data_IF_712119510324
#
_entry.id   IF_712119510324
#
_cell.length_a   1.000
_cell.length_b   1.000
_cell.length_c   1.000
_cell.angle_alpha   90.00
_cell.angle_beta   90.00
_cell.angle_gamma   90.00
#
_symmetry.space_group_name_H-M   'P 1'
#
loop_
_entity.id
_entity.type
_entity.pdbx_description
1 polymer ?
#
# COMPACT_ATOMS: atom_id res chain seq x y z
N UNK A 1 -33.41 3.30 38.59
CA UNK A 1 -32.28 2.89 37.96
C UNK A 1 -32.18 3.21 36.33
N UNK A 2 -31.04 4.26 36.11
CA UNK A 2 -30.89 4.71 35.05
C UNK A 2 -29.67 3.76 34.05
N UNK A 3 -30.81 2.99 33.10
CA UNK A 3 -29.88 2.12 32.01
C UNK A 3 -28.49 2.97 31.51
N UNK A 4 -27.78 3.07 31.74
CA UNK A 4 -26.51 3.19 31.18
C UNK A 4 -26.60 2.53 29.92
N UNK A 5 -26.48 3.74 28.66
CA UNK A 5 -26.77 3.27 27.56
C UNK A 5 -25.64 2.74 26.81
N UNK A 6 -25.47 1.38 26.85
CA UNK A 6 -23.92 0.75 26.23
C UNK A 6 -24.01 1.58 24.97
N UNK A 7 -22.75 2.26 24.22
CA UNK A 7 -21.91 2.83 24.09
C UNK A 7 -22.00 1.86 22.92
N UNK A 8 -22.63 1.62 21.67
CA UNK A 8 -22.55 0.67 20.66
C UNK A 8 -21.13 1.16 19.79
N UNK A 9 -20.32 0.32 19.71
CA UNK A 9 -19.33 0.78 18.10
C UNK A 9 -19.71 0.12 17.27
N UNK A 10 -20.32 1.00 16.10
CA UNK A 10 -20.65 -0.04 14.80
C UNK A 10 -19.52 0.60 13.37
N UNK A 11 -19.63 -0.45 12.24
CA UNK A 11 -18.46 -0.10 11.22
C UNK A 11 -20.24 0.37 10.42
N UNK A 12 -19.55 1.76 10.08
CA UNK A 12 -20.45 3.09 8.95
C UNK A 12 -19.38 2.41 7.42
N UNK A 13 -18.52 2.02 7.47
CA UNK A 13 -17.99 1.91 5.69
C UNK A 13 -17.32 0.68 6.01
N UNK A 14 -16.93 0.54 4.36
CA UNK A 14 -16.03 -1.16 4.37
C UNK A 14 -15.31 -0.55 3.12
N UNK A 15 -13.74 -0.64 2.80
CA UNK A 15 -13.49 -0.65 1.55
C UNK A 15 -12.25 -1.84 1.52
N UNK A 16 -12.79 -2.53 0.24
CA UNK A 16 -11.53 -3.38 0.10
C UNK A 16 -11.11 -3.56 -1.66
N UNK A 17 -9.76 -4.22 -1.24
CA UNK A 17 -9.08 -4.43 -2.47
C UNK A 17 -8.67 -5.83 -2.41
N UNK A 18 -9.35 -6.82 -3.34
CA UNK A 18 -8.63 -7.96 -3.36
C UNK A 18 -8.38 -8.34 -4.41
N UNK A 19 -7.51 -9.82 -5.07
CA UNK A 19 -7.48 -10.89 -6.07
C UNK A 19 -8.97 -10.83 -6.68
N UNK A 20 -9.64 -10.90 -6.01
CA UNK A 20 -11.65 -11.43 -6.62
C UNK A 20 -12.44 -9.93 -6.78
N UNK A 21 -12.20 -9.09 -6.44
CA UNK A 21 -12.56 -7.81 -7.22
C UNK A 21 -12.17 -6.41 -6.05
N UNK A 22 -12.22 -5.44 -6.75
CA UNK A 22 -12.27 -4.07 -5.74
C UNK A 22 -13.39 -3.43 -5.44
N UNK A 23 -13.63 -2.70 -4.62
CA UNK A 23 -14.69 -2.48 -3.91
C UNK A 23 -15.68 -3.99 -3.74
N UNK A 24 -16.62 -3.11 -2.66
CA UNK A 24 -17.88 -4.28 -2.15
C UNK A 24 -18.22 -5.09 -3.08
N UNK A 25 -18.66 -4.53 -4.04
CA UNK A 25 -19.65 -5.10 -4.72
C UNK A 25 -19.03 -6.19 -5.55
N UNK A 26 -18.14 -5.81 -5.92
CA UNK A 26 -17.16 -6.68 -6.65
C UNK A 26 -16.42 -8.12 -6.15
N UNK A 27 -16.03 -7.46 -4.95
CA UNK A 27 -15.88 -8.56 -3.77
C UNK A 27 -16.73 -9.44 -3.52
N UNK A 28 -18.18 -9.29 -3.56
CA UNK A 28 -19.40 -10.01 -2.70
C UNK A 28 -19.93 -11.00 -4.17
N UNK A 29 -19.70 -10.44 -5.40
CA UNK A 29 -19.87 -11.51 -6.75
C UNK A 29 -18.72 -12.03 -6.88
N UNK A 30 -17.39 -12.10 -6.55
CA UNK A 30 -16.18 -12.65 -6.76
C UNK A 30 -16.66 -14.08 -5.94
N UNK A 31 -16.68 -13.85 -4.48
CA UNK A 31 -17.01 -14.31 -3.46
C UNK A 31 -18.13 -15.75 -3.68
N UNK A 32 -19.24 -14.71 -4.24
CA UNK A 32 -20.42 -15.55 -4.53
C UNK A 32 -20.19 -16.60 -5.74
N UNK A 33 -19.74 -16.24 -6.73
CA UNK A 33 -19.08 -16.98 -7.72
C UNK A 33 -18.64 -17.85 -7.68
N UNK A 34 -17.49 -18.02 -6.53
CA UNK A 34 -16.61 -19.03 -6.21
C UNK A 34 -15.16 -18.78 -7.03
N UNK A 35 -15.06 -17.19 -7.39
CA UNK A 35 -13.59 -17.02 -8.23
C UNK A 35 -12.96 -17.33 -7.41
N UNK A 36 -11.43 -17.88 -7.90
CA UNK A 36 -10.29 -18.41 -6.99
C UNK A 36 -9.03 -16.97 -6.86
N UNK A 37 -9.34 -16.48 -6.05
CA UNK A 37 -8.06 -14.88 -5.84
C UNK A 37 -6.42 -15.73 -6.16
N UNK A 38 -6.06 -17.33 -6.58
CA UNK A 38 -4.93 -17.04 -6.57
C UNK A 38 -5.27 -17.64 -8.07
N UNK A 39 -3.31 -17.26 -8.67
CA UNK A 39 -3.18 -17.69 -10.15
C UNK A 39 -1.52 -17.81 -10.22
N UNK A 40 -1.53 -18.50 -11.15
CA UNK A 40 0.25 -18.26 -11.72
C UNK A 40 0.99 -16.62 -11.50
N UNK A 41 1.96 -16.31 -11.33
CA UNK A 41 2.52 -14.78 -11.35
C UNK A 41 3.35 -15.06 -12.05
N UNK A 42 3.12 -14.27 -13.28
CA UNK A 42 4.70 -14.53 -14.35
C UNK A 42 5.34 -13.55 -13.68
N UNK A 43 5.26 -12.66 -12.95
CA UNK A 43 6.50 -12.39 -12.26
C UNK A 43 7.47 -13.11 -10.97
N UNK A 44 6.33 -13.89 -10.54
CA UNK A 44 7.60 -15.12 -9.43
C UNK A 44 8.22 -15.55 -10.44
N UNK A 45 7.77 -16.27 -11.59
CA UNK A 45 8.58 -17.29 -12.47
C UNK A 45 10.00 -17.10 -12.39
N UNK A 46 10.58 -16.04 -12.85
CA UNK A 46 11.52 -15.50 -12.44
C UNK A 46 12.61 -15.66 -11.48
N UNK A 47 12.17 -15.56 -10.09
CA UNK A 47 12.49 -15.77 -8.68
C UNK A 47 11.97 -17.00 -7.86
N UNK A 48 11.09 -17.85 -8.01
CA UNK A 48 11.02 -19.00 -7.42
C UNK A 48 10.88 -20.34 -8.31
N UNK A 49 10.08 -20.80 -8.21
CA UNK A 49 9.63 -22.27 -8.62
C UNK A 49 8.58 -21.79 -9.78
N UNK A 50 8.40 -22.25 -11.22
CA UNK A 50 7.37 -21.67 -12.00
C UNK A 50 6.11 -22.05 -11.82
N UNK A 51 5.69 -22.58 -10.80
CA UNK A 51 4.66 -23.25 -10.36
C UNK A 51 4.03 -22.80 -8.62
N UNK A 52 4.96 -21.39 -8.94
CA UNK A 52 4.47 -20.28 -7.90
C UNK A 52 2.85 -19.38 -8.37
N UNK A 53 1.88 -19.59 -7.32
CA UNK A 53 0.87 -19.08 -6.97
C UNK A 53 0.58 -17.94 -6.18
N UNK A 54 0.20 -17.13 -6.54
CA UNK A 54 0.15 -15.98 -5.39
C UNK A 54 -1.59 -15.72 -5.75
N UNK A 55 -2.22 -14.38 -4.78
CA UNK A 55 -3.08 -13.28 -5.03
C UNK A 55 -2.81 -11.91 -5.78
N UNK A 56 -2.89 -11.60 -6.72
CA UNK A 56 -2.61 -10.33 -7.55
C UNK A 56 -3.51 -9.69 -7.94
N UNK A 57 -3.64 -8.43 -7.36
CA UNK A 57 -4.43 -7.39 -7.26
C UNK A 57 -4.10 -6.42 -9.16
N UNK A 58 -4.63 -7.49 -10.25
CA UNK A 58 -3.94 -6.81 -11.59
C UNK A 58 -4.30 -5.37 -12.04
N UNK A 59 -5.76 -5.26 -11.34
CA UNK A 59 -6.46 -4.10 -11.64
C UNK A 59 -5.69 -2.80 -11.05
N UNK A 60 -5.26 -3.35 -9.85
CA UNK A 60 -4.73 -2.22 -9.13
C UNK A 60 -2.96 -1.99 -9.17
N UNK A 61 -2.77 -1.26 -10.29
CA UNK A 61 -1.50 -0.96 -11.03
C UNK A 61 -0.96 0.59 -11.12
N UNK A 62 0.10 1.06 -11.15
CA UNK A 62 0.46 2.68 -10.93
C UNK A 62 -0.41 3.31 -11.63
N UNK A 63 -1.15 3.13 -13.01
CA UNK A 63 -2.34 3.83 -13.87
C UNK A 63 -3.49 3.70 -13.16
N UNK A 64 -4.05 2.50 -12.92
CA UNK A 64 -5.38 3.01 -12.14
C UNK A 64 -5.11 3.63 -10.92
N UNK A 65 -3.80 3.13 -9.68
CA UNK A 65 -3.73 3.63 -8.58
C UNK A 65 -4.17 5.26 -8.45
N UNK A 66 -3.22 5.83 -9.68
CA UNK A 66 -2.98 7.20 -9.85
C UNK A 66 -4.55 7.99 -10.31
N UNK A 67 -4.99 7.26 -11.32
CA UNK A 67 -6.10 7.92 -11.93
C UNK A 67 -7.62 7.64 -11.56
N UNK A 68 -7.73 6.93 -10.34
CA UNK A 68 -9.05 5.56 -10.11
C UNK A 68 -8.94 6.16 -8.97
N UNK A 69 -8.06 5.41 -8.34
CA UNK A 69 -8.20 5.34 -6.67
C UNK A 69 -7.80 5.90 -5.70
N UNK A 70 -6.90 6.48 -6.30
CA UNK A 70 -6.07 7.51 -5.65
C UNK A 70 -5.89 8.95 -6.07
N UNK A 71 -7.16 9.18 -7.11
CA UNK A 71 -7.24 10.35 -7.96
C UNK A 71 -7.04 11.69 -6.87
N UNK A 72 -7.79 11.58 -5.79
CA UNK A 72 -7.74 12.94 -4.63
C UNK A 72 -5.86 13.33 -4.13
N UNK A 73 -5.44 12.22 -4.57
CA UNK A 73 -3.73 11.63 -3.80
C UNK A 73 -2.84 11.98 -4.81
N UNK A 74 -3.50 11.88 -6.25
CA UNK A 74 -2.55 12.01 -7.23
C UNK A 74 -1.11 12.16 -7.05
N UNK A 75 -0.69 13.76 -6.70
CA UNK A 75 0.43 14.18 -6.22
C UNK A 75 1.58 13.51 -5.04
N UNK A 76 0.99 12.96 -4.61
CA UNK A 76 1.10 12.06 -3.16
C UNK A 76 1.61 10.72 -3.64
N UNK A 77 0.78 10.24 -4.72
CA UNK A 77 1.17 8.92 -5.35
C UNK A 77 2.46 8.23 -5.06
N UNK A 78 3.57 8.97 -5.67
CA UNK A 78 5.10 9.04 -5.72
C UNK A 78 5.66 9.02 -4.44
N UNK A 79 5.05 8.62 -3.59
CA UNK A 79 5.24 9.26 -2.27
C UNK A 79 5.07 7.95 -1.55
N UNK A 80 4.49 6.82 -2.07
CA UNK A 80 3.55 5.76 -1.47
C UNK A 80 4.18 4.46 -2.59
N UNK A 81 4.94 3.54 -1.96
CA UNK A 81 4.61 2.16 -1.80
C UNK A 81 3.61 1.28 -2.30
N UNK A 82 3.58 0.10 -2.68
CA UNK A 82 2.74 -0.26 -2.78
C UNK A 82 1.60 -0.84 -2.23
N UNK A 83 1.78 -0.99 -0.61
CA UNK A 83 0.90 -1.51 0.63
C UNK A 83 0.84 0.50 1.02
N UNK A 84 1.14 1.06 0.88
CA UNK A 84 0.54 2.21 1.48
C UNK A 84 -0.42 2.70 0.50
N UNK A 85 -0.25 2.16 -0.98
CA UNK A 85 -1.30 2.70 -2.32
C UNK A 85 -2.73 2.22 -1.87
N UNK A 86 -2.55 0.71 -1.63
CA UNK A 86 -3.58 -0.17 -0.93
C UNK A 86 -3.91 -0.28 -0.20
N UNK A 87 -3.58 0.46 1.05
CA UNK A 87 -4.16 0.80 2.12
C UNK A 87 -5.18 2.39 1.92
N UNK A 88 -4.27 3.43 1.43
CA UNK A 88 -4.92 4.68 1.22
C UNK A 88 -6.19 4.11 0.39
N UNK A 89 -5.98 3.36 -0.41
CA UNK A 89 -7.21 3.37 -1.54
C UNK A 89 -8.13 2.93 -0.71
N UNK A 90 -7.90 1.73 0.30
CA UNK A 90 -8.88 1.06 1.17
C UNK A 90 -9.56 1.86 1.93
N UNK A 91 -8.93 2.57 2.58
CA UNK A 91 -9.41 3.68 3.47
C UNK A 91 -10.22 4.94 2.91
N UNK A 92 -10.18 5.07 1.76
CA UNK A 92 -11.06 6.10 0.79
C UNK A 92 -12.33 5.31 0.57
N UNK A 93 -11.98 3.99 0.04
CA UNK A 93 -13.16 3.53 -0.36
C UNK A 93 -14.18 3.73 1.37
N UNK A 94 -13.60 3.76 2.07
CA UNK A 94 -14.47 2.93 3.46
C UNK A 94 -14.96 4.34 3.95
N UNK A 95 -14.25 5.35 3.56
CA UNK A 95 -14.71 6.98 3.79
C UNK A 95 -15.56 6.79 2.95
N UNK A 96 -15.65 6.69 2.08
CA UNK A 96 -17.02 6.65 0.98
C UNK A 96 -18.39 6.21 1.15
N UNK A 97 -17.85 4.83 1.31
CA UNK A 97 -18.92 3.83 1.67
C UNK A 97 -19.65 4.31 3.01
N UNK A 98 -18.88 5.25 4.14
CA UNK A 98 -19.58 5.55 4.78
C UNK A 98 -20.27 6.99 4.84
N UNK A 99 -20.19 7.76 3.86
CA UNK A 99 -20.84 8.61 3.66
C UNK A 99 -20.02 9.99 4.35
N UNK A 100 -18.54 9.66 5.06
CA UNK A 100 -17.61 10.90 5.44
C UNK A 100 -17.19 11.77 4.62
N UNK A 101 -17.62 12.89 4.27
CA UNK A 101 -16.76 13.89 2.83
C UNK A 101 -16.13 15.17 4.22
N UNK A 102 -15.14 15.60 3.30
CA UNK A 102 -14.28 16.54 4.34
C UNK A 102 -15.14 17.50 4.93
N UNK A 103 -14.29 17.70 6.23
CA UNK A 103 -14.69 18.48 7.38
C UNK A 103 -16.39 17.80 8.31
N UNK A 104 -16.55 16.45 7.72
CA UNK A 104 -17.71 15.82 8.42
C UNK A 104 -17.54 15.93 10.05
N UNK A 105 -16.96 15.37 10.55
CA UNK A 105 -16.08 15.98 12.07
C UNK A 105 -14.69 16.87 11.95
N UNK A 106 -14.56 16.89 13.00
CA UNK A 106 -13.72 18.07 13.85
C UNK A 106 -12.59 16.86 13.94
N UNK A 107 -11.04 16.90 12.77
CA UNK A 107 -10.21 16.49 13.39
C UNK A 107 -9.54 15.67 14.35
N UNK A 108 -9.45 16.10 15.40
CA UNK A 108 -9.75 16.00 16.78
C UNK A 108 -10.44 14.33 16.72
N UNK A 109 -11.51 14.51 16.52
CA UNK A 109 -12.36 13.54 16.27
C UNK A 109 -12.31 12.23 15.83
N UNK A 110 -11.42 12.65 14.96
CA UNK A 110 -10.91 11.03 13.83
C UNK A 110 -9.42 10.55 14.52
N UNK A 111 -9.45 9.25 14.20
CA UNK A 111 -8.04 8.40 14.76
C UNK A 111 -8.10 7.82 13.43
N UNK A 112 -6.82 7.60 13.30
CA UNK A 112 -6.46 6.33 11.80
C UNK A 112 -5.52 4.97 12.79
N UNK A 113 -6.00 3.97 12.65
CA UNK A 113 -5.27 2.84 12.93
C UNK A 113 -5.03 2.18 12.11
N UNK A 114 -3.56 1.77 11.46
CA UNK A 114 -3.29 1.20 10.02
C UNK A 114 -2.62 0.06 10.31
N UNK A 115 -2.61 -1.32 9.87
CA UNK A 115 -2.16 -2.44 10.29
C UNK A 115 -1.10 -2.89 8.98
N UNK A 116 -0.31 -2.50 8.86
CA UNK A 116 0.85 -3.14 8.25
C UNK A 116 1.72 -4.37 8.32
N UNK A 117 2.20 -4.86 7.02
CA UNK A 117 3.92 -5.75 7.44
C UNK A 117 4.62 -5.07 7.47
N UNK A 118 5.93 -5.46 7.10
CA UNK A 118 7.14 -4.49 7.08
C UNK A 118 7.09 -4.58 5.63
N UNK A 119 6.89 -2.97 5.60
CA UNK A 119 7.56 -2.27 4.27
C UNK A 119 8.37 -2.56 3.74
N UNK A 120 8.69 -3.23 3.00
CA UNK A 120 10.45 -3.36 2.32
C UNK A 120 10.55 -2.83 1.32
N UNK A 121 11.89 -2.19 1.02
CA UNK A 121 12.57 -1.47 -0.07
C UNK A 121 12.64 -2.71 -0.86
N UNK A 122 12.03 -2.46 -2.53
CA UNK A 122 12.43 -3.70 -3.52
C UNK A 122 13.93 -3.56 -3.67
N UNK A 123 14.77 -4.94 -4.03
CA UNK A 123 16.14 -4.30 -4.11
C UNK A 123 16.37 -3.13 -5.46
N UNK A 124 16.10 -3.13 -6.14
CA UNK A 124 16.10 -2.05 -7.57
C UNK A 124 16.30 -0.81 -6.61
N UNK A 125 15.59 -0.26 -5.74
CA UNK A 125 15.10 0.61 -5.25
C UNK A 125 16.46 1.19 -4.46
N UNK A 126 17.55 0.18 -4.00
CA UNK A 126 18.50 0.29 -3.36
C UNK A 126 20.41 -0.38 -4.40
N UNK A 127 19.53 -1.07 -5.47
CA UNK A 127 20.83 -0.66 -6.73
C UNK A 127 21.58 0.07 -6.83
N UNK A 128 21.07 0.93 -6.85
CA UNK A 128 21.89 2.76 -7.80
C UNK A 128 22.91 3.05 -6.55
N UNK A 129 22.70 3.25 -5.20
CA UNK A 129 23.30 3.25 -4.38
C UNK A 129 24.42 1.86 -3.61
N UNK A 130 23.88 0.71 -3.61
CA UNK A 130 24.85 0.13 -3.54
C UNK A 130 25.86 -0.08 -4.60
N UNK A 131 25.57 0.37 -6.18
CA UNK A 131 26.75 0.02 -7.29
C UNK A 131 27.67 1.27 -7.11
N UNK A 132 27.40 2.14 -6.64
CA UNK A 132 28.40 3.31 -5.96
C UNK A 132 29.16 2.91 -4.91
N UNK A 133 28.87 1.88 -4.03
CA UNK A 133 29.73 1.74 -2.88
C UNK A 133 30.42 -0.06 -3.05
N UNK A 134 30.04 -0.22 -4.55
CA UNK A 134 31.17 -1.41 -4.84
C UNK A 134 32.93 -1.24 -5.18
N UNK A 135 33.62 -2.01 -4.62
CA UNK A 135 34.92 -1.48 -5.09
C UNK A 135 35.17 -2.59 -6.35
N UNK A 136 36.45 -2.04 -7.00
CA UNK A 136 36.65 -2.80 -8.47
C UNK A 136 36.65 -4.63 -7.88
N UNK A 137 37.02 -4.88 -7.06
CA UNK A 137 36.59 -6.85 -6.78
C UNK A 137 35.08 -6.77 -6.50
N UNK A 138 34.16 -6.12 -6.65
CA UNK A 138 32.85 -6.50 -6.87
C UNK A 138 32.31 -6.55 -5.37
N UNK A 139 33.10 -5.83 -4.09
CA UNK A 139 32.80 -6.07 -2.38
C UNK A 139 32.21 -4.63 -2.39
N UNK A 140 31.15 -4.23 -1.05
CA UNK A 140 30.87 -3.96 -0.42
C UNK A 140 31.78 -3.04 0.26
N UNK A 141 31.53 -1.61 -0.01
CA UNK A 141 32.67 -0.75 1.08
C UNK A 141 31.81 0.16 1.95
N UNK A 142 31.34 -0.17 3.15
CA UNK A 142 30.19 0.38 3.50
C UNK A 142 30.88 1.87 4.03
N UNK A 143 32.01 2.35 3.95
CA UNK A 143 32.35 3.47 4.17
C UNK A 143 32.42 4.61 2.86
N UNK A 144 31.65 4.04 1.74
CA UNK A 144 31.20 4.92 0.58
C UNK A 144 29.79 5.30 0.98
N UNK A 145 28.50 4.22 1.71
CA UNK A 145 27.31 4.14 1.79
C UNK A 145 27.01 5.62 2.38
N UNK A 146 27.55 6.72 3.29
CA UNK A 146 27.44 7.67 3.44
C UNK A 146 27.38 9.16 2.69
N UNK A 147 28.32 8.77 1.54
CA UNK A 147 28.87 10.00 1.10
C UNK A 147 28.33 9.57 -0.66
N UNK A 148 28.75 8.52 -1.14
CA UNK A 148 28.51 7.94 -2.26
C UNK A 148 27.34 7.40 -2.42
N UNK A 149 26.68 6.37 -1.43
CA UNK A 149 25.79 5.61 -1.85
C UNK A 149 24.24 6.05 -1.45
N UNK A 150 24.42 6.52 -0.83
CA UNK A 150 22.64 7.38 -0.51
C UNK A 150 22.25 8.45 -1.64
N UNK A 151 23.30 9.27 -2.14
CA UNK A 151 23.29 10.29 -3.37
C UNK A 151 23.34 9.23 -4.68
N UNK A 152 23.02 7.85 -4.71
CA UNK A 152 22.72 7.22 -5.98
C UNK A 152 21.45 6.50 -5.33
N UNK A 153 20.44 7.00 -4.61
CA UNK A 153 19.22 7.09 -3.98
C UNK A 153 18.12 7.87 -4.86
N UNK A 154 16.80 7.37 -4.69
CA UNK A 154 16.01 8.65 -5.17
C UNK A 154 16.03 9.53 -3.65
N UNK A 155 15.94 10.54 -3.89
CA UNK A 155 15.84 11.38 -2.63
C UNK A 155 14.97 11.31 -1.65
N UNK A 156 13.88 10.95 -1.85
CA UNK A 156 12.77 10.50 -1.40
C UNK A 156 12.24 9.04 -0.70
N UNK A 157 13.13 8.19 -1.01
CA UNK A 157 13.06 6.94 -1.05
C UNK A 157 12.64 6.49 0.01
N UNK A 158 12.95 6.75 1.51
CA UNK A 158 13.15 6.14 2.75
C UNK A 158 11.30 6.77 3.18
N UNK A 159 10.33 7.84 2.60
CA UNK A 159 9.48 8.62 2.95
C UNK A 159 8.08 7.02 1.72
N UNK A 160 8.60 6.69 1.24
CA UNK A 160 7.54 5.47 0.58
C UNK A 160 7.94 4.78 1.49
N UNK A 161 8.43 4.13 2.38
CA UNK A 161 8.29 2.74 3.09
C UNK A 161 8.52 3.06 4.45
N UNK A 162 8.13 4.19 5.24
CA UNK A 162 8.42 4.25 6.64
C UNK A 162 7.17 3.78 6.78
N UNK A 163 6.64 2.97 7.72
CA UNK A 163 5.29 2.62 8.44
C UNK A 163 4.26 3.09 8.60
N UNK A 164 4.64 4.75 9.03
CA UNK A 164 3.86 5.46 9.61
C UNK A 164 3.12 6.17 8.55
N UNK A 165 3.82 6.31 7.33
CA UNK A 165 3.34 7.11 6.23
C UNK A 165 2.02 6.58 6.01
N UNK A 166 1.34 5.85 6.19
CA UNK A 166 -0.28 5.49 5.78
C UNK A 166 -1.09 6.15 6.25
N UNK A 167 -1.01 6.25 7.57
CA UNK A 167 -1.49 7.03 8.57
C UNK A 167 -1.26 8.04 8.12
N UNK A 168 -0.46 9.14 7.23
CA UNK A 168 0.28 10.54 7.30
C UNK A 168 -0.89 11.33 5.84
N UNK A 169 -1.63 9.83 5.09
CA UNK A 169 -2.04 10.07 3.96
C UNK A 169 -3.26 9.74 4.44
N UNK A 170 -4.16 9.07 5.15
CA UNK A 170 -5.33 8.73 5.49
C UNK A 170 -5.55 10.08 5.80
#
# INVERSE_FOLDING_TARGET
MTQKGSNEVVITGVGILSPIGIGVEAFREGLAAGVPGFRRSDRLTYISSPDCICGEIADFNDSTARKVHLRPLRKSVKLMCRDIQLGVAAALQAMEDAGLAEGSYAPERIGVSFGANLMSSPPDVLAGGVRKCLTDAGEFDFNKWGQDGIRGMEPLWLLCYLPNMPGCHI
#
